data_IF_680027530803
#
_entry.id   IF_680027530803
#
_cell.length_a   1.000
_cell.length_b   1.000
_cell.length_c   1.000
_cell.angle_alpha   90.00
_cell.angle_beta   90.00
_cell.angle_gamma   90.00
#
_symmetry.space_group_name_H-M   'P 1'
#
loop_
_entity.id
_entity.type
_entity.pdbx_description
1 polymer ?
#
# COMPACT_ATOMS: atom_id res chain seq x y z
N UNK A 1 18.99 -21.15 6.16
CA UNK A 1 19.94 -22.98 6.58
C UNK A 1 19.96 -22.79 4.73
N UNK A 2 21.56 -23.00 4.98
CA UNK A 2 22.03 -23.45 3.25
C UNK A 2 22.84 -24.59 3.49
N UNK A 3 22.96 -25.42 2.74
CA UNK A 3 23.71 -26.61 2.70
C UNK A 3 24.62 -26.16 1.04
N UNK A 4 26.08 -26.43 1.43
CA UNK A 4 26.69 -26.43 0.30
C UNK A 4 27.98 -27.95 -0.33
N UNK A 5 28.40 -28.09 -1.13
CA UNK A 5 29.32 -28.93 -1.25
C UNK A 5 30.70 -27.89 -1.34
N UNK A 6 31.11 -27.63 -0.78
CA UNK A 6 32.66 -26.75 -0.95
C UNK A 6 33.82 -27.08 -1.94
N UNK A 7 33.45 -28.57 -2.15
CA UNK A 7 34.79 -29.29 -2.74
C UNK A 7 34.79 -29.63 -4.15
N UNK A 8 33.16 -29.62 -4.54
CA UNK A 8 32.92 -30.16 -5.83
C UNK A 8 32.84 -31.64 -6.16
N UNK A 9 32.80 -32.38 -4.72
CA UNK A 9 32.90 -33.54 -5.20
C UNK A 9 31.52 -34.56 -5.02
N UNK A 10 30.07 -33.50 -5.12
CA UNK A 10 29.23 -34.06 -5.11
C UNK A 10 28.44 -34.15 -3.87
N UNK A 11 29.21 -33.91 -3.08
CA UNK A 11 28.60 -34.31 -1.26
C UNK A 11 28.50 -33.11 -0.51
N UNK A 12 27.33 -33.04 -0.02
CA UNK A 12 27.28 -31.46 1.09
C UNK A 12 27.90 -31.81 2.34
N UNK A 13 29.23 -30.65 2.50
CA UNK A 13 30.03 -30.74 3.62
C UNK A 13 30.03 -29.22 4.26
N UNK A 14 28.87 -28.62 3.87
CA UNK A 14 28.85 -27.18 4.67
C UNK A 14 27.15 -26.82 4.61
N UNK A 15 27.07 -26.87 6.11
CA UNK A 15 25.43 -26.19 6.56
C UNK A 15 26.29 -24.55 7.30
N UNK A 16 24.98 -24.05 6.80
CA UNK A 16 25.08 -22.95 7.53
C UNK A 16 23.97 -22.28 8.29
N UNK A 17 23.52 -21.85 8.87
CA UNK A 17 22.61 -20.74 9.48
C UNK A 17 22.80 -19.67 9.97
N UNK A 18 21.68 -18.64 9.29
CA UNK A 18 21.33 -17.26 9.06
C UNK A 18 21.03 -17.05 10.41
N UNK A 19 21.53 -15.53 11.21
CA UNK A 19 20.81 -14.90 12.70
C UNK A 19 20.37 -13.66 12.01
N UNK A 20 19.11 -13.22 11.98
CA UNK A 20 18.26 -12.38 11.59
C UNK A 20 18.19 -11.26 13.05
N UNK A 21 17.99 -10.31 12.53
CA UNK A 21 17.04 -8.95 13.21
C UNK A 21 15.74 -8.64 12.77
N UNK A 22 15.18 -8.07 13.92
CA UNK A 22 13.81 -7.81 13.65
C UNK A 22 13.66 -7.20 12.43
N UNK A 23 14.18 -6.26 11.16
CA UNK A 23 14.32 -6.21 9.97
C UNK A 23 14.13 -7.23 8.81
N UNK A 24 14.83 -8.21 9.33
CA UNK A 24 15.08 -9.15 8.36
C UNK A 24 16.50 -9.48 8.08
N UNK A 25 17.54 -8.36 8.57
CA UNK A 25 18.73 -8.41 7.73
C UNK A 25 19.69 -9.61 8.37
N UNK A 26 20.10 -9.97 7.87
CA UNK A 26 21.11 -11.10 8.41
C UNK A 26 22.25 -10.39 9.03
N UNK A 27 22.38 -10.32 10.43
CA UNK A 27 23.37 -10.24 11.21
C UNK A 27 24.50 -10.74 11.59
N UNK A 28 24.07 -12.75 11.27
CA UNK A 28 25.45 -12.80 11.01
C UNK A 28 24.95 -14.30 10.70
N UNK A 29 26.13 -15.51 10.45
CA UNK A 29 26.04 -16.99 9.97
C UNK A 29 26.68 -17.49 11.16
N UNK A 30 26.62 -18.45 11.25
CA UNK A 30 26.90 -19.55 12.17
C UNK A 30 26.56 -21.08 11.88
N UNK A 31 27.75 -21.70 11.36
CA UNK A 31 27.55 -23.38 11.77
C UNK A 31 27.26 -24.14 13.15
N UNK A 32 27.22 -25.34 13.48
CA UNK A 32 26.86 -25.70 14.29
C UNK A 32 27.37 -25.86 15.89
N UNK A 33 29.09 -24.84 15.48
CA UNK A 33 29.48 -24.71 16.68
C UNK A 33 30.28 -23.46 16.55
N UNK A 34 30.40 -22.66 16.01
CA UNK A 34 30.29 -21.20 15.59
C UNK A 34 29.65 -20.40 15.32
N UNK A 35 29.84 -19.31 15.11
CA UNK A 35 28.90 -17.83 14.37
C UNK A 35 30.54 -17.69 13.74
N UNK A 36 30.28 -17.47 12.21
CA UNK A 36 31.45 -17.67 11.45
C UNK A 36 31.38 -16.24 10.67
N UNK A 37 30.59 -15.58 10.63
CA UNK A 37 30.92 -14.12 9.83
C UNK A 37 29.72 -13.10 10.87
N UNK A 38 29.85 -11.96 11.23
CA UNK A 38 29.14 -10.97 11.64
C UNK A 38 29.06 -10.06 10.31
N UNK A 39 28.06 -9.67 9.92
CA UNK A 39 27.26 -8.76 8.96
C UNK A 39 26.96 -7.18 9.61
N UNK A 40 27.70 -5.99 9.00
CA UNK A 40 27.31 -4.68 9.31
C UNK A 40 26.93 -3.90 8.04
N UNK A 41 25.02 -3.37 8.24
CA UNK A 41 24.93 -2.64 7.07
C UNK A 41 24.98 -1.17 7.17
N UNK A 42 24.99 0.03 6.12
CA UNK A 42 24.05 0.96 6.28
C UNK A 42 23.00 1.59 6.43
N UNK A 43 22.44 2.26 6.84
CA UNK A 43 20.65 2.13 6.59
C UNK A 43 19.93 1.92 5.40
N UNK A 44 21.09 1.97 4.17
CA UNK A 44 19.62 1.01 2.34
C UNK A 44 20.97 -0.06 2.69
N UNK A 45 21.34 -0.76 3.72
CA UNK A 45 21.93 -1.86 3.56
C UNK A 45 23.18 -2.77 2.32
N UNK A 46 24.22 -1.55 2.24
CA UNK A 46 25.07 -1.80 1.84
C UNK A 46 26.32 -2.38 2.77
N UNK A 47 26.56 -3.09 2.71
CA UNK A 47 26.65 -4.60 3.94
C UNK A 47 28.57 -4.57 3.74
N UNK A 48 28.58 -4.87 4.59
CA UNK A 48 30.51 -5.04 5.15
C UNK A 48 30.55 -6.75 5.95
N UNK A 49 31.01 -7.54 5.34
CA UNK A 49 32.08 -9.01 6.06
C UNK A 49 32.52 -8.48 6.71
N UNK A 50 32.44 -8.96 8.35
CA UNK A 50 33.78 -8.41 9.28
C UNK A 50 33.85 -10.38 10.29
N UNK A 51 34.77 -9.69 10.97
CA UNK A 51 35.53 -11.02 11.24
C UNK A 51 34.88 -11.33 13.09
N UNK A 52 34.69 -11.99 13.29
CA UNK A 52 34.65 -11.85 15.40
C UNK A 52 35.00 -10.91 15.89
N UNK A 53 36.00 -10.41 15.61
CA UNK A 53 37.02 -8.87 16.13
C UNK A 53 36.19 -7.39 15.56
N UNK A 54 35.39 -7.85 14.43
CA UNK A 54 34.58 -6.23 13.61
C UNK A 54 36.01 -5.73 13.10
N UNK A 55 36.78 -6.27 11.92
CA UNK A 55 37.62 -6.06 11.29
C UNK A 55 36.90 -6.32 9.81
N UNK A 56 37.09 -5.75 8.67
CA UNK A 56 36.48 -6.38 7.63
C UNK A 56 37.20 -6.84 6.76
N UNK A 57 36.26 -8.26 6.23
CA UNK A 57 36.97 -8.90 5.07
C UNK A 57 36.52 -9.39 4.16
N UNK A 58 36.67 -10.40 3.29
CA UNK A 58 35.91 -10.55 2.58
C UNK A 58 35.47 -11.77 2.77
N UNK A 59 34.28 -12.33 2.56
CA UNK A 59 34.30 -13.50 2.65
C UNK A 59 34.21 -14.44 1.85
N UNK A 60 34.71 -15.99 2.14
CA UNK A 60 34.79 -17.17 1.49
C UNK A 60 33.56 -17.88 1.69
N UNK A 61 32.43 -17.48 2.14
CA UNK A 61 31.46 -18.73 2.53
C UNK A 61 30.52 -18.88 1.74
N UNK A 62 30.26 -17.45 0.38
CA UNK A 62 29.47 -17.30 -0.75
C UNK A 62 28.38 -17.10 -0.31
N UNK A 63 27.53 -16.62 1.06
CA UNK A 63 25.91 -16.40 1.67
C UNK A 63 25.77 -15.03 0.67
N UNK A 64 24.51 -14.92 0.00
CA UNK A 64 24.00 -14.27 -0.41
C UNK A 64 23.14 -13.71 0.00
N UNK A 65 21.94 -14.22 1.30
CA UNK A 65 20.83 -13.73 1.75
C UNK A 65 21.38 -12.60 2.76
N UNK A 66 21.26 -11.35 2.87
CA UNK A 66 21.89 -10.83 3.40
C UNK A 66 20.71 -9.89 3.77
N UNK A 67 20.61 -8.36 3.24
CA UNK A 67 19.27 -7.49 3.70
C UNK A 67 18.22 -7.84 3.28
N UNK A 68 16.93 -7.74 4.31
CA UNK A 68 15.74 -8.02 3.92
C UNK A 68 15.16 -8.94 3.35
N UNK A 69 15.87 -10.26 3.73
CA UNK A 69 16.02 -11.50 2.81
C UNK A 69 16.41 -11.84 1.44
N UNK A 70 17.08 -10.25 0.96
CA UNK A 70 17.36 -10.29 -0.63
C UNK A 70 18.71 -10.96 -1.07
N UNK A 71 18.83 -11.11 -2.13
CA UNK A 71 20.15 -12.09 -2.81
C UNK A 71 21.22 -10.89 -3.06
N UNK A 72 22.05 -10.99 -2.70
CA UNK A 72 22.69 -10.01 -2.79
C UNK A 72 23.92 -10.85 -4.39
N UNK A 73 23.97 -9.85 -5.19
CA UNK A 73 24.81 -9.88 -6.28
C UNK A 73 26.19 -9.08 -6.00
N UNK A 74 27.28 -9.98 -5.48
CA UNK A 74 28.35 -9.13 -5.39
C UNK A 74 29.36 -8.69 -6.70
N UNK A 75 29.10 -8.89 -7.68
CA UNK A 75 29.64 -8.69 -8.87
C UNK A 75 28.61 -7.17 -9.37
N UNK A 76 27.54 -6.78 -8.99
CA UNK A 76 26.42 -6.13 -9.53
C UNK A 76 26.89 -4.78 -8.80
N UNK A 77 27.08 -4.89 -7.41
CA UNK A 77 26.93 -4.95 -5.73
C UNK A 77 25.40 -4.12 -5.60
N UNK A 78 24.44 -5.23 -6.12
CA UNK A 78 23.17 -4.91 -6.15
C UNK A 78 22.29 -6.22 -5.35
N UNK A 79 21.31 -5.62 -4.66
CA UNK A 79 20.33 -6.88 -3.96
C UNK A 79 18.84 -7.15 -5.17
N UNK A 80 19.07 -8.36 -5.57
CA UNK A 80 17.75 -8.89 -6.15
C UNK A 80 16.84 -9.91 -5.06
N UNK A 81 15.40 -8.72 -5.39
CA UNK A 81 14.40 -8.51 -4.52
C UNK A 81 13.37 -8.76 -5.68
N UNK A 82 13.07 -10.27 -6.47
CA UNK A 82 12.22 -10.66 -7.12
C UNK A 82 12.01 -9.83 -7.94
N UNK A 83 11.36 -8.67 -8.22
CA UNK A 83 10.87 -8.23 -9.44
C UNK A 83 11.99 -7.00 -9.82
N UNK A 84 12.55 -6.22 -8.55
CA UNK A 84 13.63 -5.46 -9.05
C UNK A 84 14.68 -5.49 -8.62
N UNK A 85 15.84 -4.68 -9.10
CA UNK A 85 16.99 -4.89 -8.67
C UNK A 85 17.28 -3.70 -7.34
N UNK A 86 17.62 -3.55 -6.45
CA UNK A 86 18.04 -2.59 -5.33
C UNK A 86 19.27 -2.19 -5.42
N UNK A 87 19.82 -1.24 -5.39
CA UNK A 87 20.95 0.01 -5.13
C UNK A 87 20.89 0.48 -4.52
N UNK A 88 21.39 -0.22 -3.14
CA UNK A 88 21.90 -0.03 -1.88
C UNK A 88 22.55 1.32 -1.68
N UNK A 89 23.47 1.45 -2.40
CA UNK A 89 24.24 2.10 -2.26
C UNK A 89 23.54 3.87 -2.81
N UNK A 90 22.80 3.82 -3.35
CA UNK A 90 21.79 5.09 -4.08
C UNK A 90 20.17 5.13 -3.36
N UNK A 91 20.31 3.92 -2.24
CA UNK A 91 19.28 4.21 -1.77
C UNK A 91 17.70 3.78 -2.48
N UNK A 92 18.05 3.62 -3.96
CA UNK A 92 17.02 3.48 -4.95
C UNK A 92 16.72 1.93 -5.57
N UNK A 93 15.71 1.86 -5.69
CA UNK A 93 15.63 0.67 -7.14
C UNK A 93 15.97 0.64 -8.51
N UNK A 94 16.57 -0.44 -9.23
CA UNK A 94 17.36 0.24 -10.23
C UNK A 94 16.38 0.35 -11.84
N UNK A 95 14.89 -0.26 -11.52
CA UNK A 95 14.66 -0.31 -12.67
C UNK A 95 12.80 0.39 -11.68
N UNK A 96 12.20 1.72 -13.08
CA UNK A 96 11.13 1.85 -12.66
C UNK A 96 10.20 0.54 -11.89
N UNK A 97 9.30 1.17 -11.18
CA UNK A 97 8.26 0.38 -10.31
C UNK A 97 7.10 0.16 -11.59
N UNK A 98 6.99 -1.14 -12.11
CA UNK A 98 5.87 -0.90 -13.28
C UNK A 98 4.37 -1.08 -12.35
N UNK A 99 4.39 -1.56 -11.45
CA UNK A 99 3.11 -1.46 -10.81
C UNK A 99 3.09 0.14 -10.42
N UNK A 100 3.93 0.86 -9.79
CA UNK A 100 3.69 2.46 -9.57
C UNK A 100 3.91 3.13 -10.57
N UNK A 101 4.40 2.80 -12.09
CA UNK A 101 4.37 3.47 -13.63
C UNK A 101 2.86 2.87 -13.62
N UNK A 102 2.07 2.15 -13.61
CA UNK A 102 1.09 1.88 -14.16
C UNK A 102 -0.10 2.84 -13.01
N UNK A 103 -0.11 3.13 -12.18
CA UNK A 103 -0.48 3.81 -11.29
C UNK A 103 -0.28 5.70 -11.22
N UNK A 104 0.63 5.30 -12.66
CA UNK A 104 1.43 6.92 -12.72
C UNK A 104 1.60 7.77 -11.68
N UNK A 105 2.72 7.20 -10.42
CA UNK A 105 3.16 7.65 -9.67
C UNK A 105 4.56 8.67 -10.25
N UNK A 106 4.68 9.63 -9.58
CA UNK A 106 5.99 10.28 -9.38
C UNK A 106 7.13 9.86 -9.39
N UNK A 107 6.87 8.65 -8.44
CA UNK A 107 8.06 8.48 -7.71
C UNK A 107 8.47 6.82 -8.00
N UNK A 108 9.26 6.48 -9.26
CA UNK A 108 8.89 4.82 -9.65
C UNK A 108 10.16 4.17 -9.20
N UNK A 109 11.14 5.06 -8.32
CA UNK A 109 12.49 3.91 -7.66
C UNK A 109 12.66 4.07 -6.39
N UNK A 110 11.49 4.68 -5.81
CA UNK A 110 12.07 5.18 -4.05
C UNK A 110 12.10 3.56 -3.45
N UNK A 111 12.62 3.50 -2.23
CA UNK A 111 13.06 2.30 -1.70
C UNK A 111 12.50 2.72 -0.21
N UNK A 112 11.21 1.84 0.17
CA UNK A 112 10.39 1.84 1.27
C UNK A 112 9.91 3.08 1.50
N UNK A 113 10.45 4.44 0.74
CA UNK A 113 9.51 5.34 1.55
C UNK A 113 10.66 6.06 2.25
N UNK A 114 11.96 6.23 1.67
CA UNK A 114 13.39 6.71 2.39
C UNK A 114 13.43 5.99 4.04
N UNK A 115 12.15 4.86 4.67
CA UNK A 115 12.33 4.49 5.67
C UNK A 115 12.71 3.11 5.87
N UNK A 116 14.31 2.94 5.31
CA UNK A 116 14.91 1.55 5.30
C UNK A 116 14.98 0.90 6.53
N UNK A 117 14.86 1.62 7.69
CA UNK A 117 15.26 1.01 9.18
C UNK A 117 14.28 0.20 9.77
N UNK A 118 12.80 0.51 9.36
CA UNK A 118 12.03 -0.28 9.86
C UNK A 118 10.99 -0.79 8.57
N UNK A 119 11.27 -0.75 7.43
CA UNK A 119 10.72 -0.80 6.11
C UNK A 119 11.06 -1.93 5.31
N UNK A 120 10.58 -2.86 4.97
CA UNK A 120 11.07 -3.47 3.76
C UNK A 120 10.42 -3.54 2.68
N UNK A 121 10.90 -4.23 1.82
CA UNK A 121 9.92 -4.40 0.17
C UNK A 121 10.05 -5.81 -0.15
N UNK A 122 9.28 -6.90 0.29
CA UNK A 122 10.03 -8.39 -0.05
C UNK A 122 9.91 -8.94 -1.29
N UNK A 123 9.28 -7.85 -2.31
CA UNK A 123 8.38 -8.11 -3.67
C UNK A 123 9.36 -7.35 -4.85
N UNK A 124 10.05 -5.87 -3.99
CA UNK A 124 10.49 -5.25 -4.97
C UNK A 124 9.26 -4.22 -5.36
N UNK A 125 8.41 -4.24 -4.98
CA UNK A 125 7.07 -3.44 -5.38
C UNK A 125 6.72 -2.75 -4.09
N UNK A 126 7.02 -1.64 -3.92
CA UNK A 126 6.79 -0.97 -2.78
C UNK A 126 5.25 -0.97 -1.68
N UNK A 127 5.13 -1.72 -0.79
CA UNK A 127 4.51 -1.68 0.60
C UNK A 127 4.14 -0.20 0.91
N UNK A 128 4.07 1.17 0.67
CA UNK A 128 3.48 1.88 1.49
C UNK A 128 1.59 1.00 1.04
N UNK A 129 0.85 2.17 2.14
CA UNK A 129 -0.55 1.75 1.80
C UNK A 129 -0.80 2.41 0.62
N UNK A 130 -0.53 2.17 -0.56
CA UNK A 130 -0.97 2.61 -1.74
C UNK A 130 -2.31 2.19 -1.92
N UNK A 131 -3.29 3.08 -2.22
CA UNK A 131 -4.17 3.04 -2.51
C UNK A 131 -4.57 1.81 -3.70
N UNK A 132 -3.67 1.56 -4.28
CA UNK A 132 -3.27 0.57 -5.57
C UNK A 132 -3.27 -0.85 -4.76
N UNK A 133 -2.80 -0.73 -3.78
CA UNK A 133 -2.53 -2.35 -3.19
C UNK A 133 -3.98 -2.44 -2.22
N UNK A 134 -4.38 -1.49 -1.30
CA UNK A 134 -6.10 -1.62 -0.82
C UNK A 134 -7.28 -1.93 -1.92
N UNK A 135 -6.77 -0.95 -3.51
CA UNK A 135 -8.13 -1.56 -4.34
C UNK A 135 -7.76 -2.86 -4.64
N UNK A 136 -6.42 -3.31 -4.77
CA UNK A 136 -6.17 -4.49 -5.54
C UNK A 136 -6.58 -5.68 -4.45
N UNK A 137 -6.20 -5.73 -3.27
CA UNK A 137 -6.76 -6.45 -2.23
C UNK A 137 -8.35 -6.66 -1.86
N UNK A 138 -8.78 -5.45 -2.13
CA UNK A 138 -10.39 -5.60 -2.08
C UNK A 138 -10.98 -6.07 -3.68
N UNK A 139 -10.61 -6.07 -4.41
CA UNK A 139 -11.15 -6.10 -5.63
C UNK A 139 -10.85 -7.82 -5.87
N UNK A 140 -9.59 -8.56 -5.52
CA UNK A 140 -9.44 -10.09 -5.49
C UNK A 140 -10.02 -10.63 -4.46
N UNK A 141 -10.43 -10.31 -3.44
CA UNK A 141 -11.19 -10.35 -2.67
C UNK A 141 -12.69 -11.00 -2.56
N UNK A 142 -13.15 -9.73 -3.55
CA UNK A 142 -14.41 -9.64 -4.08
C UNK A 142 -14.91 -10.80 -4.95
N UNK A 143 -13.72 -10.83 -5.58
CA UNK A 143 -13.67 -11.71 -6.88
C UNK A 143 -14.13 -13.27 -6.38
N UNK A 144 -13.79 -13.82 -5.52
CA UNK A 144 -13.98 -15.01 -4.94
C UNK A 144 -15.73 -15.27 -4.90
N UNK A 145 -16.61 -14.35 -4.36
CA UNK A 145 -17.91 -14.02 -4.80
C UNK A 145 -18.77 -13.52 -6.03
N UNK A 146 -18.00 -12.99 -6.81
CA UNK A 146 -18.40 -12.23 -8.14
C UNK A 146 -18.20 -13.28 -9.24
N UNK A 147 -19.58 -13.27 -10.12
CA UNK A 147 -19.41 -13.98 -11.04
C UNK A 147 -18.63 -13.38 -12.46
N UNK A 148 -17.46 -13.10 -12.23
CA UNK A 148 -16.58 -12.11 -13.49
C UNK A 148 -15.52 -13.31 -14.00
N UNK A 149 -15.28 -13.29 -15.03
CA UNK A 149 -14.20 -13.89 -15.88
C UNK A 149 -12.84 -12.79 -15.65
N UNK A 150 -12.24 -13.68 -14.94
CA UNK A 150 -10.39 -13.58 -15.04
C UNK A 150 -10.14 -12.59 -15.62
N UNK A 151 -9.99 -12.28 -17.12
CA UNK A 151 -9.99 -11.54 -18.36
C UNK A 151 -10.32 -10.02 -17.99
N UNK A 152 -11.51 -10.09 -17.21
CA UNK A 152 -12.41 -8.55 -16.70
C UNK A 152 -12.06 -8.03 -15.31
N UNK A 153 -11.31 -9.00 -14.79
CA UNK A 153 -10.85 -8.65 -13.21
C UNK A 153 -9.98 -7.12 -13.40
N UNK A 154 -8.96 -7.26 -14.69
CA UNK A 154 -7.38 -6.74 -15.04
C UNK A 154 -8.73 -5.54 -15.97
N UNK A 155 -9.41 -5.53 -16.29
CA UNK A 155 -9.64 -4.30 -17.32
C UNK A 155 -10.88 -3.26 -16.05
N UNK A 156 -11.02 -4.07 -14.73
CA UNK A 156 -11.60 -3.45 -13.35
C UNK A 156 -10.85 -2.61 -13.08
N UNK A 157 -9.62 -3.74 -12.81
CA UNK A 157 -8.92 -2.89 -11.69
C UNK A 157 -8.29 -2.12 -12.01
N UNK A 158 -7.21 -2.06 -13.54
CA UNK A 158 -6.56 -0.72 -13.97
C UNK A 158 -7.63 0.61 -14.15
N UNK A 159 -9.11 0.34 -14.48
CA UNK A 159 -9.47 1.52 -14.16
C UNK A 159 -9.97 2.01 -12.68
N UNK A 160 -10.32 1.06 -11.58
CA UNK A 160 -10.37 2.11 -10.69
C UNK A 160 -8.93 2.48 -9.99
N UNK A 161 -7.88 1.38 -9.90
CA UNK A 161 -6.65 2.11 -9.36
C UNK A 161 -6.02 3.29 -10.17
N UNK A 162 -6.30 3.83 -11.18
CA UNK A 162 -6.44 5.06 -12.04
C UNK A 162 -6.49 6.33 -11.56
N UNK A 163 -8.18 5.75 -11.23
CA UNK A 163 -9.33 7.16 -10.63
C UNK A 163 -8.79 7.18 -9.49
N UNK A 164 -8.55 5.73 -8.37
CA UNK A 164 -8.24 6.31 -7.23
C UNK A 164 -7.08 6.95 -6.93
N UNK A 165 -5.60 7.00 -7.60
CA UNK A 165 -5.02 7.06 -7.77
C UNK A 165 -4.54 8.73 -8.04
N UNK A 166 -5.72 9.39 -8.68
CA UNK A 166 -6.12 10.41 -9.17
C UNK A 166 -6.40 11.63 -8.65
N UNK A 167 -6.93 11.22 -7.72
CA UNK A 167 -7.14 12.03 -6.31
C UNK A 167 -5.94 12.81 -5.57
N UNK A 168 -5.22 11.97 -5.51
CA UNK A 168 -4.41 12.61 -4.62
C UNK A 168 -3.02 13.23 -5.54
N UNK A 169 -3.50 13.76 -6.65
CA UNK A 169 -2.49 14.97 -8.13
C UNK A 169 -4.13 15.99 -8.12
N UNK A 170 -3.05 16.97 -8.13
CA UNK A 170 -3.25 18.48 -8.63
C UNK A 170 -4.58 18.43 -10.11
N UNK A 171 -5.80 18.92 -10.10
CA UNK A 171 -6.30 19.85 -8.61
C UNK A 171 -7.32 19.26 -7.85
N UNK A 172 -7.07 17.44 -7.56
CA UNK A 172 -7.98 16.97 -6.91
C UNK A 172 -7.28 16.94 -5.89
N UNK A 173 -5.95 16.72 -4.95
CA UNK A 173 -5.49 16.40 -4.03
C UNK A 173 -5.35 17.70 -3.27
N UNK A 174 -6.35 18.93 -3.59
CA UNK A 174 -6.70 20.01 -2.46
C UNK A 174 -8.20 19.86 -2.21
N UNK A 175 -8.95 19.12 -2.98
CA UNK A 175 -10.20 18.77 -2.70
C UNK A 175 -10.23 18.02 -1.18
N UNK A 176 -10.43 19.06 0.02
CA UNK A 176 -10.40 18.13 1.53
C UNK A 176 -11.73 16.92 1.36
N UNK A 177 -13.08 17.23 0.68
CA UNK A 177 -13.84 16.71 0.90
C UNK A 177 -13.72 15.01 0.33
N UNK A 178 -12.63 15.02 -0.53
CA UNK A 178 -12.15 13.50 -1.04
C UNK A 178 -11.59 12.90 -0.37
N UNK A 179 -10.74 13.49 0.53
CA UNK A 179 -9.60 13.18 1.53
C UNK A 179 -10.01 12.60 2.99
N UNK A 180 -11.04 12.91 3.52
CA UNK A 180 -11.64 13.09 4.71
C UNK A 180 -11.16 14.15 5.34
N UNK A 181 -10.78 14.99 4.88
CA UNK A 181 -9.85 16.08 5.84
C UNK A 181 -10.75 17.30 5.86
N UNK A 182 -10.15 18.36 6.86
CA UNK A 182 -10.42 19.41 7.21
C UNK A 182 -10.12 20.90 7.07
N UNK A 183 -10.26 21.92 6.83
CA UNK A 183 -9.48 23.18 6.91
C UNK A 183 -8.75 23.44 8.66
N UNK A 184 -7.83 23.81 9.39
CA UNK A 184 -7.52 23.96 10.60
C UNK A 184 -8.27 24.84 11.32
N UNK A 185 -8.83 23.92 12.26
CA UNK A 185 -9.86 25.02 12.96
C UNK A 185 -9.51 24.42 14.29
N UNK A 186 -9.53 25.63 15.80
CA UNK A 186 -8.77 25.40 16.97
C UNK A 186 -9.77 24.47 17.37
N UNK A 187 -11.02 25.31 17.60
CA UNK A 187 -12.19 24.95 18.16
C UNK A 187 -12.77 23.75 17.29
N UNK A 188 -12.94 22.84 16.56
CA UNK A 188 -13.48 21.76 15.51
C UNK A 188 -14.78 22.31 15.56
N UNK A 189 -15.09 23.55 15.18
CA UNK A 189 -16.26 24.28 14.98
C UNK A 189 -16.92 23.56 13.38
N UNK A 190 -15.47 23.38 12.34
CA UNK A 190 -15.83 22.77 10.95
C UNK A 190 -16.00 21.21 10.73
N UNK A 191 -15.86 20.65 12.09
CA UNK A 191 -16.20 18.91 11.56
C UNK A 191 -16.97 18.44 11.41
N UNK A 192 -18.38 19.13 11.68
CA UNK A 192 -19.86 18.74 10.89
C UNK A 192 -20.13 19.13 9.78
N UNK A 193 -19.47 20.55 9.17
CA UNK A 193 -19.59 20.89 7.55
C UNK A 193 -18.62 19.98 6.86
N UNK A 194 -17.00 19.64 7.38
CA UNK A 194 -16.84 18.25 6.78
C UNK A 194 -16.98 17.09 6.44
N UNK A 195 -17.59 16.02 7.37
CA UNK A 195 -18.52 15.19 7.40
C UNK A 195 -19.82 15.40 6.56
N UNK A 196 -20.49 16.23 6.64
CA UNK A 196 -21.59 16.43 4.78
C UNK A 196 -21.01 16.92 4.35
N UNK A 197 -19.83 17.56 3.72
CA UNK A 197 -19.10 17.58 2.43
C UNK A 197 -18.44 16.23 2.13
N UNK A 198 -18.02 15.40 2.85
CA UNK A 198 -17.52 13.75 2.52
C UNK A 198 -18.43 13.55 1.99
N UNK A 199 -19.99 13.25 2.74
CA UNK A 199 -20.63 12.37 3.18
C UNK A 199 -21.35 12.68 1.21
N UNK A 200 -21.37 14.17 0.98
CA UNK A 200 -22.02 14.51 0.18
C UNK A 200 -21.18 14.19 -1.19
N UNK A 201 -19.99 14.18 -1.29
CA UNK A 201 -19.19 13.62 -2.11
C UNK A 201 -19.03 12.43 -2.45
N UNK A 202 -19.03 11.67 -1.78
CA UNK A 202 -19.19 9.79 -1.59
C UNK A 202 -20.27 9.53 -2.64
N UNK A 203 -21.89 10.14 -1.80
CA UNK A 203 -23.06 10.38 -2.61
C UNK A 203 -23.15 10.63 -3.78
N UNK A 204 -22.68 11.94 -4.41
CA UNK A 204 -22.85 11.79 -5.75
C UNK A 204 -22.02 11.22 -6.55
N UNK A 205 -20.50 11.01 -5.97
CA UNK A 205 -20.03 10.14 -7.13
C UNK A 205 -20.52 8.70 -7.08
N UNK A 206 -21.12 8.32 -6.10
CA UNK A 206 -21.86 6.64 -6.14
C UNK A 206 -23.72 7.07 -6.86
N UNK A 207 -24.10 8.45 -6.74
CA UNK A 207 -25.29 8.51 -7.71
C UNK A 207 -24.85 8.83 -9.43
N UNK A 208 -23.86 9.18 -9.67
CA UNK A 208 -22.92 8.98 -11.14
C UNK A 208 -22.59 7.78 -11.16
N UNK A 209 -21.88 6.69 -10.82
CA UNK A 209 -22.01 5.34 -10.98
C UNK A 209 -23.30 4.64 -11.68
N UNK A 210 -24.27 5.36 -10.46
CA UNK A 210 -25.48 4.68 -11.13
C UNK A 210 -26.36 5.55 -12.11
N UNK A 211 -26.50 6.43 -12.33
CA UNK A 211 -26.43 7.26 -13.56
C UNK A 211 -25.85 6.69 -15.14
N UNK A 212 -24.53 6.33 -14.78
CA UNK A 212 -23.82 6.18 -16.21
C UNK A 212 -24.03 4.44 -16.69
N UNK A 213 -24.62 3.28 -15.37
CA UNK A 213 -24.63 2.14 -15.61
C UNK A 213 -26.03 2.21 -16.26
N UNK A 214 -27.11 3.38 -15.72
CA UNK A 214 -28.25 3.55 -16.29
C UNK A 214 -28.72 3.82 -17.65
N UNK A 215 -27.71 4.72 -18.06
CA UNK A 215 -27.52 5.26 -19.40
C UNK A 215 -26.89 4.26 -20.36
N UNK A 216 -25.83 3.45 -19.97
CA UNK A 216 -25.60 2.70 -20.75
C UNK A 216 -26.66 1.16 -20.95
N UNK A 217 -27.22 1.01 -20.00
CA UNK A 217 -28.60 -0.14 -20.08
C UNK A 217 -29.76 0.00 -21.42
N UNK A 218 -29.40 1.81 -22.04
CA UNK A 218 -30.39 1.88 -22.82
C UNK A 218 -29.82 2.01 -24.32
N UNK A 219 -28.88 1.52 -24.33
CA UNK A 219 -27.81 0.89 -25.47
C UNK A 219 -28.48 -0.35 -25.94
N UNK A 220 -28.41 -0.69 -27.41
CA UNK A 220 -28.47 -1.89 -27.64
C UNK A 220 -27.20 -3.08 -28.13
N UNK A 221 -26.25 -2.08 -28.34
CA UNK A 221 -25.16 -2.98 -28.53
C UNK A 221 -24.05 -2.63 -27.76
N UNK A 222 -22.97 -2.99 -27.57
CA UNK A 222 -21.67 -2.69 -26.76
C UNK A 222 -20.77 -2.15 -28.04
N UNK A 223 -21.25 -0.72 -28.69
CA UNK A 223 -20.12 -0.30 -29.40
C UNK A 223 -19.05 0.53 -28.66
N UNK A 224 -18.27 0.98 -29.64
CA UNK A 224 -17.03 2.10 -29.05
C UNK A 224 -17.55 3.41 -28.19
N UNK A 225 -19.11 4.13 -28.06
CA UNK A 225 -19.37 5.08 -27.38
C UNK A 225 -20.10 4.57 -25.92
N UNK A 226 -20.47 3.12 -26.16
CA UNK A 226 -20.89 2.76 -25.16
C UNK A 226 -20.06 1.85 -24.27
N UNK A 227 -18.82 1.91 -24.43
CA UNK A 227 -17.71 1.69 -23.42
C UNK A 227 -17.38 2.61 -22.57
N UNK A 228 -17.57 4.18 -22.73
CA UNK A 228 -17.31 5.29 -22.00
C UNK A 228 -18.09 5.35 -20.84
N UNK A 229 -19.27 4.72 -21.06
CA UNK A 229 -20.24 5.08 -19.67
C UNK A 229 -19.71 3.85 -18.77
N UNK A 230 -18.89 2.65 -19.22
CA UNK A 230 -18.43 1.54 -18.29
C UNK A 230 -17.62 1.99 -17.64
N UNK A 231 -16.74 2.70 -18.52
CA UNK A 231 -15.26 3.25 -18.10
C UNK A 231 -15.17 4.35 -16.80
N UNK A 232 -15.99 5.37 -17.52
CA UNK A 232 -16.89 6.47 -16.00
C UNK A 232 -17.24 6.10 -15.37
N UNK A 233 -18.12 5.24 -14.95
CA UNK A 233 -18.25 4.08 -13.90
C UNK A 233 -17.81 3.62 -12.84
N UNK A 234 -16.40 2.75 -13.56
CA UNK A 234 -15.21 2.31 -12.67
C UNK A 234 -14.82 3.67 -12.20
N UNK A 235 -14.12 4.65 -12.82
CA UNK A 235 -14.05 6.24 -12.87
C UNK A 235 -14.58 6.51 -11.55
N UNK A 236 -15.64 6.70 -10.90
CA UNK A 236 -16.50 6.82 -10.11
C UNK A 236 -16.38 6.73 -9.26
N UNK A 237 -16.94 4.75 -8.99
CA UNK A 237 -16.41 3.99 -8.43
C UNK A 237 -14.62 4.31 -7.64
N UNK A 238 -13.73 4.05 -8.39
CA UNK A 238 -12.32 3.99 -8.18
C UNK A 238 -12.10 5.68 -7.28
N UNK A 239 -12.69 6.88 -7.97
CA UNK A 239 -12.96 7.86 -6.87
C UNK A 239 -13.15 8.18 -5.65
N UNK A 240 -14.65 7.45 -5.49
CA UNK A 240 -14.73 7.09 -3.95
C UNK A 240 -14.09 5.71 -3.22
N UNK A 241 -13.68 5.09 -3.98
CA UNK A 241 -12.31 4.34 -3.40
C UNK A 241 -11.49 4.88 -2.52
N UNK A 242 -11.01 5.54 -3.10
CA UNK A 242 -9.91 6.73 -2.33
C UNK A 242 -10.52 7.12 -1.04
N UNK A 243 -11.82 7.88 -1.40
CA UNK A 243 -12.46 8.40 -0.42
C UNK A 243 -12.73 7.64 0.74
N UNK A 244 -13.27 6.41 0.61
CA UNK A 244 -13.36 5.10 1.43
C UNK A 244 -12.22 4.74 2.28
N UNK A 245 -11.34 4.46 1.64
CA UNK A 245 -9.73 4.67 2.20
C UNK A 245 -9.12 5.70 3.31
N UNK A 246 -9.59 6.62 2.81
CA UNK A 246 -8.90 7.75 2.87
C UNK A 246 -9.43 7.82 4.66
N UNK A 247 -10.38 7.60 4.55
CA UNK A 247 -11.95 7.67 6.03
C UNK A 247 -10.90 6.73 7.21
N UNK A 248 -10.41 5.70 6.62
CA UNK A 248 -9.50 4.97 7.41
C UNK A 248 -8.24 5.53 8.06
N UNK A 249 -7.51 5.92 6.90
CA UNK A 249 -5.76 6.94 7.13
C UNK A 249 -6.39 8.19 7.97
N UNK A 250 -7.25 8.97 7.56
CA UNK A 250 -7.25 10.25 8.22
C UNK A 250 -8.42 10.57 9.41
N UNK A 251 -9.00 9.60 9.95
CA UNK A 251 -10.28 9.29 10.68
C UNK A 251 -9.26 9.73 12.47
N UNK A 252 -9.69 11.14 13.16
CA UNK A 252 -8.58 10.84 13.77
C UNK A 252 -10.14 11.41 15.02
N UNK A 253 -9.75 11.15 16.75
CA UNK A 253 -10.26 11.40 17.88
C UNK A 253 -10.66 12.78 17.49
N UNK A 254 -11.92 13.10 17.95
CA UNK A 254 -12.68 13.80 18.36
C UNK A 254 -12.04 15.05 19.24
N UNK A 255 -11.54 14.79 20.27
CA UNK A 255 -10.86 14.94 21.59
C UNK A 255 -9.61 14.42 21.80
N UNK A 256 -8.54 15.41 21.91
CA UNK A 256 -7.40 14.62 22.05
C UNK A 256 -6.19 14.95 20.76
N UNK A 257 -5.77 13.81 20.96
CA UNK A 257 -4.38 14.05 19.99
C UNK A 257 -5.15 13.48 18.81
N UNK A 258 -4.43 13.03 17.83
CA UNK A 258 -4.65 12.57 16.62
C UNK A 258 -4.98 10.80 16.42
N UNK A 259 -4.99 10.68 17.54
CA UNK A 259 -4.92 9.21 17.68
C UNK A 259 -4.72 8.84 19.43
N UNK A 260 -4.36 7.63 19.61
CA UNK A 260 -4.97 6.25 18.93
C UNK A 260 -6.20 6.09 19.16
N UNK A 261 -6.53 5.95 17.86
CA UNK A 261 -8.69 5.62 18.25
C UNK A 261 -8.47 4.09 17.66
N UNK A 262 -7.73 3.39 16.82
CA UNK A 262 -8.07 2.13 16.43
C UNK A 262 -7.37 0.98 17.37
N UNK A 263 -6.10 1.84 18.01
CA UNK A 263 -5.06 0.95 18.97
C UNK A 263 -5.87 1.49 20.33
N UNK A 264 -6.62 1.99 20.54
CA UNK A 264 -7.47 2.71 21.99
C UNK A 264 -7.58 1.31 22.84
N UNK A 265 -7.84 1.47 24.47
CA UNK A 265 -8.49 0.01 25.09
C UNK A 265 -9.93 0.75 25.11
N UNK A 266 -10.85 -0.21 24.49
CA UNK A 266 -11.88 -0.34 23.92
C UNK A 266 -12.07 0.99 22.46
N UNK A 267 -11.32 0.31 20.89
CA UNK A 267 -11.29 1.23 20.05
C UNK A 267 -12.49 1.93 19.56
N UNK A 268 -11.62 2.92 19.55
CA UNK A 268 -13.44 4.04 18.51
C UNK A 268 -12.83 3.84 17.01
N UNK A 269 -14.08 2.92 16.66
CA UNK A 269 -14.00 2.70 15.45
C UNK A 269 -15.31 3.48 14.78
N UNK A 270 -14.90 3.79 13.23
CA UNK A 270 -16.54 3.82 12.25
C UNK A 270 -16.12 3.38 11.20
N UNK A 271 -17.34 3.39 9.78
CA UNK A 271 -17.06 3.56 8.62
C UNK A 271 -17.43 4.83 8.12
N UNK A 272 -16.92 4.12 6.49
CA UNK A 272 -17.16 5.68 5.82
C UNK A 272 -18.66 5.95 5.51
N UNK A 273 -19.74 5.14 6.04
CA UNK A 273 -21.32 4.78 5.51
C UNK A 273 -21.78 5.20 7.26
N UNK A 274 -21.05 4.88 8.12
CA UNK A 274 -22.09 4.91 9.95
C UNK A 274 -20.45 5.96 10.13
N UNK A 275 -20.47 7.19 10.11
CA UNK A 275 -19.21 7.76 10.87
C UNK A 275 -19.68 8.01 12.49
N UNK A 276 -18.31 7.64 13.20
CA UNK A 276 -18.26 7.80 14.31
C UNK A 276 -18.20 9.11 15.10
N UNK A 277 -19.08 9.58 15.96
CA UNK A 277 -19.11 10.85 16.44
C UNK A 277 -18.17 11.20 17.16
N UNK A 278 -17.32 10.30 17.56
CA UNK A 278 -16.27 10.74 18.84
C UNK A 278 -15.16 10.62 17.63
N UNK A 279 -14.84 10.05 16.31
CA UNK A 279 -14.13 10.43 15.63
C UNK A 279 -14.42 12.17 13.88
N UNK A 280 -13.47 12.37 14.21
CA UNK A 280 -13.10 13.85 13.39
C UNK A 280 -12.38 13.28 11.65
N UNK A 281 -12.77 14.05 10.87
CA UNK A 281 -11.52 14.51 9.70
C UNK A 281 -10.28 15.05 10.08
N UNK A 282 -9.22 14.22 10.22
CA UNK A 282 -8.09 14.92 10.80
C UNK A 282 -7.75 16.80 9.93
N UNK A 283 -7.59 17.32 9.94
CA UNK A 283 -7.24 19.16 10.08
C UNK A 283 -5.84 18.88 8.85
N UNK A 284 -6.07 19.64 7.60
CA UNK A 284 -4.90 19.17 6.54
C UNK A 284 -4.56 20.94 6.67
N UNK A 285 -3.19 20.87 6.64
CA UNK A 285 -2.05 22.54 6.44
C UNK A 285 -0.95 21.80 5.47
N UNK A 286 0.21 23.23 5.76
CA UNK A 286 1.12 23.25 4.98
C UNK A 286 2.28 22.85 5.88
N UNK A 287 3.21 22.70 5.54
CA UNK A 287 4.86 22.41 5.70
C UNK A 287 5.18 22.55 7.00
N UNK A 288 4.75 24.31 7.43
CA UNK A 288 4.83 24.92 8.68
C UNK A 288 4.01 24.79 9.48
N UNK A 289 2.77 24.83 9.28
CA UNK A 289 1.27 24.70 10.01
C UNK A 289 0.80 23.23 9.47
N UNK A 290 0.93 22.04 9.60
CA UNK A 290 0.89 20.69 9.47
C UNK A 290 -0.64 20.28 9.75
N UNK A 291 -1.43 20.93 10.81
CA UNK A 291 -2.80 20.35 11.20
C UNK A 291 -2.61 19.07 12.03
N UNK A 292 -3.91 18.55 12.51
CA UNK A 292 -3.30 17.53 13.02
C UNK A 292 -3.33 16.11 11.61
N UNK A 293 -3.15 16.05 10.52
CA UNK A 293 -2.56 15.24 9.73
C UNK A 293 -1.27 15.05 10.23
N UNK A 294 -0.55 15.81 10.12
CA UNK A 294 0.96 16.26 10.57
C UNK A 294 1.43 15.55 9.33
N UNK A 295 2.86 15.14 9.65
CA UNK A 295 4.14 15.03 9.11
C UNK A 295 4.13 13.23 8.06
N UNK A 296 3.11 12.75 9.05
CA UNK A 296 2.90 11.10 8.43
C UNK A 296 1.30 10.73 8.61
N UNK A 297 0.62 9.93 8.02
CA UNK A 297 -0.76 9.64 7.97
C UNK A 297 -1.36 9.02 9.46
N UNK A 298 -2.18 9.95 9.85
CA UNK A 298 -2.43 9.61 11.28
C UNK A 298 -2.96 7.58 11.54
N UNK A 299 -3.32 7.25 10.62
CA UNK A 299 -3.31 5.99 10.74
C UNK A 299 -1.42 5.03 11.17
N UNK A 300 -0.67 5.91 10.60
CA UNK A 300 0.87 5.71 10.91
C UNK A 300 0.86 6.00 12.42
N UNK A 301 0.36 6.82 13.35
CA UNK A 301 0.55 7.00 14.57
C UNK A 301 -0.82 6.52 15.38
N UNK A 302 -1.56 5.67 15.26
CA UNK A 302 -2.30 5.28 15.42
C UNK A 302 -1.86 3.82 16.17
N UNK A 303 -0.53 4.00 17.58
CA UNK A 303 -0.02 2.88 18.13
C UNK A 303 -0.68 2.64 19.71
N UNK A 304 -0.50 1.83 20.27
CA UNK A 304 -0.88 1.81 21.95
C UNK A 304 -0.39 0.34 22.01
N UNK A 305 1.03 0.49 22.98
CA UNK A 305 1.54 -0.11 23.97
C UNK A 305 2.47 -1.36 22.43
N UNK A 306 1.49 -2.67 22.47
CA UNK A 306 2.18 -3.58 21.06
C UNK A 306 1.13 -4.03 19.95
N UNK A 307 -0.03 -2.63 20.19
CA UNK A 307 -1.11 -2.75 19.49
C UNK A 307 -0.97 -1.86 18.05
N UNK A 308 -1.08 -2.16 17.33
CA UNK A 308 -0.50 -1.79 15.60
C UNK A 308 -2.20 -1.44 14.60
N UNK A 309 -2.52 -0.21 15.51
CA UNK A 309 -3.99 0.01 14.80
C UNK A 309 -4.03 0.52 13.51
N UNK A 310 -2.13 0.90 12.93
CA UNK A 310 -2.55 1.23 12.02
C UNK A 310 -2.51 -0.06 10.89
N UNK A 311 -2.54 -1.22 11.51
CA UNK A 311 -2.87 -2.85 10.43
C UNK A 311 -4.50 -3.17 10.63
N UNK A 312 -4.85 -2.86 12.08
CA UNK A 312 -6.39 -2.79 11.93
C UNK A 312 -6.92 -2.22 11.12
N UNK A 313 -6.04 -0.44 10.54
CA UNK A 313 -6.90 0.07 10.15
C UNK A 313 -7.19 -0.29 8.82
N UNK A 314 -5.90 -1.41 8.31
CA UNK A 314 -5.62 -1.86 7.11
C UNK A 314 -6.80 -2.65 6.82
N UNK A 315 -6.51 -3.61 7.53
CA UNK A 315 -7.72 -4.64 7.40
C UNK A 315 -9.39 -4.26 6.93
N UNK A 316 -9.69 -3.27 8.14
CA UNK A 316 -10.47 -2.56 7.66
C UNK A 316 -11.10 -2.35 6.58
N UNK A 317 -10.21 -1.31 6.29
CA UNK A 317 -9.98 -0.42 5.07
C UNK A 317 -10.48 -1.39 3.42
N UNK A 318 -9.64 -2.84 3.74
CA UNK A 318 -9.50 -3.79 2.60
C UNK A 318 -11.10 -4.61 2.60
N UNK A 319 -11.79 -4.83 3.78
CA UNK A 319 -12.69 -5.29 4.33
C UNK A 319 -13.87 -4.29 3.86
N UNK A 320 -14.10 -3.24 4.25
CA UNK A 320 -15.20 -2.53 3.71
C UNK A 320 -15.12 -2.13 2.22
N UNK A 321 -13.93 -1.95 1.79
CA UNK A 321 -13.93 -1.70 0.08
C UNK A 321 -14.45 -3.31 -0.68
N UNK A 322 -14.05 -3.94 0.22
CA UNK A 322 -14.45 -5.23 -0.91
C UNK A 322 -15.80 -5.77 -0.44
N UNK A 323 -16.75 -5.08 0.73
CA UNK A 323 -18.00 -5.42 0.64
C UNK A 323 -18.80 -4.67 -0.71
N UNK A 324 -18.28 -3.26 -0.76
CA UNK A 324 -18.57 -2.38 -1.50
C UNK A 324 -18.29 -2.93 -3.16
N UNK A 325 -17.33 -3.48 -3.46
CA UNK A 325 -16.75 -3.85 -4.53
C UNK A 325 -17.84 -5.28 -4.93
N UNK A 326 -18.42 -6.25 -4.08
CA UNK A 326 -19.20 -7.05 -4.38
C UNK A 326 -20.40 -6.67 -4.43
N UNK A 327 -21.00 -5.32 -3.71
CA UNK A 327 -22.35 -5.15 -4.68
C UNK A 327 -21.64 -4.26 -6.12
N UNK A 328 -21.34 -3.17 -6.07
CA UNK A 328 -21.14 -2.49 -7.38
C UNK A 328 -20.44 -2.92 -8.59
N UNK A 329 -19.24 -3.65 -8.56
CA UNK A 329 -18.69 -4.54 -9.23
C UNK A 329 -19.33 -5.06 -9.86
N UNK A 330 -20.36 -6.07 -8.99
CA UNK A 330 -21.28 -7.25 -9.67
C UNK A 330 -22.15 -6.23 -10.50
N UNK A 331 -22.65 -5.28 -9.91
CA UNK A 331 -23.80 -4.34 -10.40
C UNK A 331 -23.33 -3.65 -11.93
N UNK A 332 -22.48 -3.80 -11.87
CA UNK A 332 -21.12 -2.82 -13.61
C UNK A 332 -20.86 -4.32 -14.22
N UNK A 333 -21.13 -5.36 -13.83
CA UNK A 333 -20.38 -6.23 -14.47
C UNK A 333 -21.92 -6.67 -15.49
N UNK A 334 -22.89 -7.20 -14.68
CA UNK A 334 -24.31 -7.24 -15.21
C UNK A 334 -24.65 -6.32 -16.76
N UNK A 335 -24.44 -5.34 -16.40
CA UNK A 335 -24.46 -4.35 -17.06
C UNK A 335 -23.25 -4.13 -18.68
N UNK A 336 -22.17 -3.90 -18.16
CA UNK A 336 -20.98 -3.61 -18.99
C UNK A 336 -20.01 -4.94 -19.11
N UNK A 337 -20.67 -5.92 -18.89
CA UNK A 337 -19.69 -7.68 -19.56
C UNK A 337 -19.19 -7.18 -20.53
N UNK A 338 -19.68 -6.99 -21.82
CA UNK A 338 -19.33 -6.90 -23.29
C UNK A 338 -17.94 -5.69 -23.36
N UNK A 339 -17.25 -4.56 -22.66
CA UNK A 339 -16.56 -4.36 -22.29
C UNK A 339 -15.36 -5.37 -22.11
N UNK A 340 -15.36 -6.54 -21.84
CA UNK A 340 -14.50 -7.19 -21.22
C UNK A 340 -14.38 -8.14 -22.14
N UNK A 341 -14.87 -8.48 -23.34
CA UNK A 341 -14.73 -9.41 -24.11
C UNK A 341 -14.50 -8.73 -25.73
N UNK A 342 -14.04 -7.83 -25.94
CA UNK A 342 -13.13 -7.07 -26.29
C UNK A 342 -11.92 -6.84 -26.58
N UNK A 343 -10.71 -8.07 -26.16
CA UNK A 343 -9.38 -8.01 -26.19
C UNK A 343 -8.68 -8.35 -27.44
#
# INVERSE_FOLDING_TARGET
LRDRDTTGAGTLDERLYALQHGNWNVVSIADTANVCEPYAYTGYGDVTVLTGAFGGISSNRDWTTTVAGYRWDKELGTYHARQRNMLSRLGRWHSRDPVALEAGARILQDYVGNNPLTHTDPFGLCKTWTHEELTTKALVGAGGSMQVFPQCINYVLVRLVRANLGQDKSPNSTKLERHYTRDIDGTNGNVLQANVAYLNYVARELREFRRLLDRHAKETACGLATRIDCDDALGALGRVTHSWQDYYAHAVLLNGDAGPAWSAEEPLVGSPDELNRELKPCSWGSLFRPGEHGWTEPAWRDVRGDVDGGKLRYADAVSFVQGKYRLYISKWWRMCKCCCLVG
#
